data_IF_712537947537
#
_entry.id   IF_712537947537
#
_cell.length_a   1.000
_cell.length_b   1.000
_cell.length_c   1.000
_cell.angle_alpha   90.00
_cell.angle_beta   90.00
_cell.angle_gamma   90.00
#
_symmetry.space_group_name_H-M   'P 1'
#
loop_
_entity.id
_entity.type
_entity.pdbx_description
1 polymer ?
#
# COMPACT_ATOMS: atom_id res chain seq x y z
N UNK A 1 9.45 9.40 -3.14
CA UNK A 1 9.76 8.02 -2.70
C UNK A 1 8.45 7.56 -2.13
N UNK A 2 8.39 6.55 -2.45
CA UNK A 2 6.76 6.08 -1.67
C UNK A 2 7.43 4.35 -1.05
N UNK A 3 6.32 4.62 0.27
CA UNK A 3 6.40 3.19 1.01
C UNK A 3 5.07 2.96 1.22
N UNK A 4 4.90 1.78 0.75
CA UNK A 4 3.65 0.67 0.93
C UNK A 4 3.35 -0.30 2.21
N UNK A 5 2.81 -0.39 3.12
CA UNK A 5 2.95 -1.39 4.25
C UNK A 5 1.60 -1.77 3.85
N UNK A 6 1.84 -3.67 3.77
CA UNK A 6 0.46 -4.22 3.45
C UNK A 6 0.26 -5.20 5.14
N UNK A 7 -0.53 -4.54 6.09
CA UNK A 7 -1.01 -5.23 6.95
C UNK A 7 -2.09 -6.27 6.54
N UNK A 8 -1.97 -7.39 6.79
CA UNK A 8 -3.19 -8.24 6.42
C UNK A 8 -3.43 -9.73 7.42
N UNK A 9 -4.16 -9.87 7.71
CA UNK A 9 -5.01 -11.19 8.81
C UNK A 9 -4.42 -12.33 8.10
N UNK A 10 -4.51 -12.39 6.38
CA UNK A 10 -4.39 -13.90 5.93
C UNK A 10 -2.78 -13.85 6.00
N UNK A 11 -2.21 -14.95 5.63
CA UNK A 11 -0.83 -15.92 5.41
C UNK A 11 -0.75 -15.88 3.79
N UNK A 12 -0.17 -15.31 3.31
CA UNK A 12 0.49 -15.13 1.68
C UNK A 12 1.10 -16.55 1.31
N UNK A 13 0.81 -17.12 -0.14
CA UNK A 13 1.87 -18.01 -0.72
C UNK A 13 2.60 -16.96 -1.25
N UNK A 14 3.60 -17.60 -1.37
CA UNK A 14 5.01 -16.94 -2.47
C UNK A 14 4.93 -16.22 -3.67
N UNK A 15 3.85 -16.87 -4.07
CA UNK A 15 3.02 -16.38 -5.27
C UNK A 15 1.92 -15.44 -5.21
N UNK A 16 1.38 -15.66 -4.20
CA UNK A 16 0.55 -14.44 -3.86
C UNK A 16 1.39 -12.82 -3.91
N UNK A 17 2.14 -12.90 -2.86
CA UNK A 17 3.38 -12.04 -2.56
C UNK A 17 4.02 -11.29 -4.10
N UNK A 18 4.95 -12.49 -4.48
CA UNK A 18 5.33 -12.12 -5.90
C UNK A 18 4.13 -11.18 -6.86
N UNK A 19 3.02 -12.05 -6.69
CA UNK A 19 2.15 -11.00 -8.04
C UNK A 19 2.16 -9.62 -7.36
N UNK A 20 1.45 -9.63 -6.24
CA UNK A 20 0.99 -8.78 -5.54
C UNK A 20 2.03 -7.62 -5.16
N UNK A 21 3.25 -7.53 -5.48
CA UNK A 21 4.59 -7.30 -5.97
C UNK A 21 4.83 -6.62 -6.49
N UNK A 22 4.52 -7.63 -7.91
CA UNK A 22 4.73 -6.83 -9.38
C UNK A 22 3.75 -6.13 -9.69
N UNK A 23 2.44 -5.88 -9.43
CA UNK A 23 1.70 -5.32 -10.05
C UNK A 23 1.43 -3.92 -9.05
N UNK A 24 1.57 -3.78 -7.61
CA UNK A 24 1.63 -2.75 -6.82
C UNK A 24 3.13 -2.24 -7.57
N UNK A 25 3.84 -2.45 -8.22
CA UNK A 25 5.36 -1.97 -8.65
C UNK A 25 4.62 -0.95 -9.87
N UNK A 26 3.82 -2.07 -11.03
CA UNK A 26 3.34 -1.13 -11.81
C UNK A 26 2.65 -0.25 -11.73
N UNK A 27 1.30 -0.36 -10.39
CA UNK A 27 0.49 0.71 -10.58
C UNK A 27 1.20 2.15 -9.78
N UNK A 28 2.29 1.87 -8.79
CA UNK A 28 2.48 3.05 -8.03
C UNK A 28 2.80 4.80 -9.06
N UNK A 29 3.21 4.04 -10.39
CA UNK A 29 3.22 5.14 -11.15
C UNK A 29 2.34 5.70 -11.78
N UNK A 30 0.93 5.27 -11.43
CA UNK A 30 -0.24 6.23 -11.33
C UNK A 30 0.25 7.40 -10.53
N UNK A 31 0.85 7.17 -9.52
CA UNK A 31 1.13 8.79 -8.85
C UNK A 31 2.05 9.17 -9.49
N UNK A 32 2.17 10.66 -10.16
CA UNK A 32 3.29 11.28 -10.64
C UNK A 32 4.27 11.35 -9.68
N UNK A 33 5.25 10.93 -10.81
CA UNK A 33 6.65 11.23 -10.14
C UNK A 33 6.80 9.95 -9.32
N UNK A 34 6.45 8.56 -8.95
CA UNK A 34 6.53 7.84 -8.54
C UNK A 34 6.84 6.55 -9.11
N UNK A 35 7.72 5.85 -9.27
CA UNK A 35 8.09 4.42 -9.79
C UNK A 35 8.19 3.42 -8.56
N UNK A 36 8.50 1.70 -9.31
CA UNK A 36 8.64 0.71 -8.66
C UNK A 36 10.35 0.75 -8.57
N UNK A 37 10.80 1.72 -8.99
CA UNK A 37 12.56 2.32 -8.90
C UNK A 37 12.96 2.47 -7.45
N UNK A 38 12.03 3.46 -6.87
CA UNK A 38 11.67 3.88 -5.46
C UNK A 38 10.82 3.17 -4.66
N UNK A 39 10.08 2.85 -4.73
CA UNK A 39 8.80 2.00 -3.73
C UNK A 39 9.61 0.62 -2.64
N UNK A 40 9.15 1.20 -1.81
CA UNK A 40 9.68 0.53 -0.59
C UNK A 40 8.76 -0.82 -0.17
N UNK A 41 8.40 -1.91 -0.81
CA UNK A 41 6.90 -2.71 -0.27
C UNK A 41 7.38 -3.43 1.12
N UNK A 42 6.26 -3.39 1.80
CA UNK A 42 6.42 -4.10 3.21
C UNK A 42 5.44 -5.01 3.64
N UNK A 43 5.42 -5.75 3.57
CA UNK A 43 4.24 -7.08 3.87
C UNK A 43 4.42 -7.58 5.72
N UNK A 44 3.62 -7.35 6.08
CA UNK A 44 3.17 -7.82 7.46
C UNK A 44 1.74 -8.90 7.60
N UNK A 45 2.15 -10.42 7.62
CA UNK A 45 1.55 -11.04 7.54
C UNK A 45 0.92 -11.88 8.47
N UNK A 46 -0.31 -12.77 8.81
CA UNK A 46 -0.76 -13.39 9.56
C UNK A 46 -1.20 -13.10 10.68
N UNK A 47 -1.46 -11.46 10.72
CA UNK A 47 -1.50 -10.67 11.59
C UNK A 47 -2.80 -10.96 12.35
N UNK A 48 -3.16 -11.24 13.68
CA UNK A 48 -4.17 -11.04 14.57
C UNK A 48 -4.84 -9.72 14.56
N UNK A 49 -6.06 -9.70 14.22
CA UNK A 49 -6.75 -8.58 13.73
C UNK A 49 -8.23 -8.90 13.99
N UNK A 50 -8.66 -7.45 14.54
CA UNK A 50 -10.43 -7.56 15.35
C UNK A 50 -10.55 -6.32 14.54
N UNK A 51 -12.07 -6.67 13.85
CA UNK A 51 -13.08 -5.70 13.55
C UNK A 51 -14.03 -5.99 14.20
N UNK A 52 -14.69 -4.53 14.01
CA UNK A 52 -16.18 -4.96 15.06
C UNK A 52 -16.39 -5.58 16.33
N UNK A 53 -15.19 -5.74 16.78
CA UNK A 53 -15.09 -7.12 18.10
C UNK A 53 -14.82 -8.38 17.95
N UNK A 54 -14.74 -8.49 16.59
CA UNK A 54 -14.78 -10.06 15.82
C UNK A 54 -12.97 -10.66 15.45
N UNK A 55 -12.81 -11.43 15.13
CA UNK A 55 -11.56 -12.23 14.56
C UNK A 55 -12.17 -11.63 13.00
N UNK A 56 -10.71 -10.85 12.71
CA UNK A 56 -11.00 -10.85 11.07
C UNK A 56 -9.52 -11.26 10.02
N UNK A 57 -10.42 -12.43 9.36
CA UNK A 57 -9.80 -13.15 9.14
C UNK A 57 -8.87 -13.34 7.68
N UNK A 58 -9.69 -12.25 6.90
CA UNK A 58 -9.15 -11.99 5.40
C UNK A 58 -9.79 -10.48 5.29
N UNK A 59 -8.89 -9.44 6.50
CA UNK A 59 -8.96 -8.13 5.90
C UNK A 59 -7.53 -8.26 5.90
N UNK A 60 -7.28 -6.30 5.70
CA UNK A 60 -6.02 -6.04 5.47
C UNK A 60 -5.92 -4.56 5.86
N UNK A 61 -5.63 -3.62 6.21
CA UNK A 61 -4.98 -2.24 6.41
C UNK A 61 -3.32 -2.26 6.11
N UNK A 62 -3.68 -1.23 4.55
CA UNK A 62 -2.93 -0.51 4.02
C UNK A 62 -2.01 0.74 4.30
N UNK A 63 -1.12 1.28 4.20
CA UNK A 63 -0.31 2.28 4.44
C UNK A 63 0.26 2.97 3.20
N UNK A 64 0.47 3.95 2.67
CA UNK A 64 1.23 4.28 1.87
C UNK A 64 1.44 5.59 2.33
N UNK A 65 2.97 5.89 2.10
CA UNK A 65 3.74 7.05 2.72
C UNK A 65 4.36 7.82 1.73
N UNK A 66 4.11 8.79 1.38
CA UNK A 66 4.70 9.48 0.51
C UNK A 66 5.43 11.21 0.97
N UNK A 67 6.90 11.20 0.09
CA UNK A 67 7.22 12.61 0.26
C UNK A 67 6.52 13.58 -0.54
N UNK A 68 5.93 14.45 -0.37
CA UNK A 68 5.33 15.56 -1.28
C UNK A 68 3.55 15.49 -1.42
N UNK A 69 2.99 15.81 -1.99
CA UNK A 69 1.90 16.08 -2.56
C UNK A 69 1.21 15.87 -3.86
N UNK A 70 0.46 14.02 -3.79
CA UNK A 70 -0.25 14.03 -5.14
C UNK A 70 -1.48 14.68 -5.45
N UNK A 71 -1.82 14.74 -6.98
CA UNK A 71 -3.11 15.31 -7.30
C UNK A 71 -4.32 14.04 -6.51
N UNK A 72 -5.09 14.63 -5.71
CA UNK A 72 -6.37 13.42 -4.97
C UNK A 72 -6.96 12.87 -6.17
N UNK A 73 -7.40 13.29 -7.20
CA UNK A 73 -7.71 12.38 -8.61
C UNK A 73 -6.56 11.08 -8.65
N UNK A 74 -5.50 11.43 -8.50
CA UNK A 74 -4.18 9.94 -8.76
C UNK A 74 -4.28 9.22 -7.99
N UNK A 75 -4.72 10.10 -6.19
CA UNK A 75 -4.44 8.80 -5.30
C UNK A 75 -5.94 8.20 -5.30
N UNK A 76 -7.03 8.68 -5.69
CA UNK A 76 -7.86 7.99 -6.36
C UNK A 76 -8.01 7.10 -7.34
N UNK A 77 -7.64 7.38 -8.18
CA UNK A 77 -7.46 6.38 -9.16
C UNK A 77 -6.43 4.96 -8.80
N UNK A 78 -5.20 5.20 -7.85
CA UNK A 78 -4.37 4.54 -7.53
C UNK A 78 -5.00 3.50 -6.33
N UNK A 79 -5.89 4.20 -5.33
CA UNK A 79 -6.49 3.25 -4.47
C UNK A 79 -7.54 2.16 -4.78
N UNK A 80 -8.27 2.57 -6.07
CA UNK A 80 -9.16 1.89 -6.13
C UNK A 80 -8.47 0.78 -7.22
N UNK A 81 -7.58 0.99 -7.57
CA UNK A 81 -6.94 -0.30 -8.56
C UNK A 81 -6.16 -0.96 -7.23
N UNK A 82 -6.13 -0.49 -6.33
CA UNK A 82 -5.47 -1.39 -5.26
C UNK A 82 -6.49 -2.35 -4.58
N UNK A 83 -8.05 -1.71 -4.49
CA UNK A 83 -9.03 -2.49 -4.08
C UNK A 83 -9.41 -3.72 -4.90
N UNK A 84 -8.81 -3.27 -6.39
CA UNK A 84 -9.57 -4.44 -7.37
C UNK A 84 -8.38 -5.56 -7.23
N UNK A 85 -6.88 -4.99 -6.88
CA UNK A 85 -5.61 -6.18 -7.10
C UNK A 85 -6.13 -6.94 -5.79
N UNK A 86 -6.44 -6.17 -4.79
CA UNK A 86 -6.22 -7.10 -3.49
C UNK A 86 -7.57 -7.96 -3.24
N UNK A 87 -8.63 -7.93 -3.85
CA UNK A 87 -9.60 -9.07 -4.44
C UNK A 87 -9.41 -9.63 -5.16
N UNK A 88 -8.99 -9.40 -6.73
CA UNK A 88 -8.45 -10.23 -7.14
C UNK A 88 -7.61 -11.03 -7.17
N UNK A 89 -6.64 -11.08 -6.26
CA UNK A 89 -5.34 -11.88 -6.21
C UNK A 89 -5.56 -12.53 -4.39
N UNK A 90 -5.91 -11.84 -3.71
CA UNK A 90 -5.79 -12.47 -2.42
C UNK A 90 -7.20 -13.02 -1.88
N UNK A 91 -8.28 -12.05 -2.15
CA UNK A 91 -10.30 -12.33 -2.02
C UNK A 91 -10.28 -11.68 -0.72
N UNK A 92 -9.66 -10.56 -0.85
CA UNK A 92 -9.95 -9.33 0.57
C UNK A 92 -10.80 -8.48 -0.21
N UNK A 93 -12.02 -8.59 -0.01
CA UNK A 93 -13.50 -7.74 -0.35
C UNK A 93 -13.47 -6.27 0.13
N UNK A 94 -13.70 -5.37 -0.36
CA UNK A 94 -13.42 -4.24 -0.84
C UNK A 94 -14.27 -3.18 0.40
N UNK A 95 -14.83 -4.00 1.57
CA UNK A 95 -15.75 -3.85 2.64
C UNK A 95 -14.42 -4.65 4.10
N UNK A 96 -13.14 -4.92 3.57
CA UNK A 96 -12.43 -5.96 4.77
C UNK A 96 -11.24 -5.12 4.03
N UNK A 97 -11.13 -4.43 3.57
CA UNK A 97 -9.78 -3.30 3.24
C UNK A 97 -9.56 -1.75 3.61
N UNK A 98 -8.99 -1.38 4.32
CA UNK A 98 -8.50 0.15 4.78
C UNK A 98 -7.24 0.50 4.11
N UNK A 99 -7.46 1.53 3.59
CA UNK A 99 -6.42 1.81 3.09
C UNK A 99 -6.23 3.54 3.49
N UNK A 100 -5.04 4.03 4.11
CA UNK A 100 -4.83 5.58 4.49
C UNK A 100 -3.07 5.87 3.31
N UNK A 101 -3.68 7.09 3.00
CA UNK A 101 -2.17 7.70 2.48
C UNK A 101 -1.85 9.09 3.13
N UNK A 102 -0.46 8.53 3.48
CA UNK A 102 0.23 9.88 4.62
C UNK A 102 0.87 10.44 3.20
N UNK A 103 1.06 12.07 3.87
CA UNK A 103 2.19 12.94 2.87
C UNK A 103 2.53 13.24 3.57
N UNK A 104 4.17 13.32 3.49
CA UNK A 104 5.22 14.01 4.13
C UNK A 104 6.32 15.15 3.78
N UNK A 105 6.44 16.32 4.68
CA UNK A 105 7.35 17.25 3.96
C UNK A 105 8.78 17.23 4.07
N UNK A 106 8.90 15.90 4.38
CA UNK A 106 10.60 15.54 4.79
C UNK A 106 10.59 14.09 4.53
N UNK A 107 11.73 13.97 4.03
CA UNK A 107 12.49 12.30 3.72
C UNK A 107 13.76 12.48 3.94
N UNK A 108 13.87 11.28 4.80
CA UNK A 108 15.29 10.82 5.09
C UNK A 108 15.68 10.07 3.76
N UNK A 109 17.12 10.29 2.92
CA UNK A 109 17.21 9.50 1.60
C UNK A 109 18.38 10.10 1.76
N UNK A 110 19.08 8.67 0.88
CA UNK A 110 20.85 8.36 0.61
C UNK A 110 21.39 9.24 1.42
N UNK A 111 21.31 9.72 2.81
CA UNK A 111 22.38 10.35 3.83
C UNK A 111 22.02 11.75 4.03
N UNK A 112 21.07 12.00 3.31
CA UNK A 112 20.49 13.54 3.60
C UNK A 112 18.92 13.67 3.79
N UNK A 113 18.50 14.59 4.21
CA UNK A 113 16.86 15.38 4.37
C UNK A 113 16.45 15.48 2.98
N UNK A 114 15.43 15.38 2.70
CA UNK A 114 14.65 16.23 1.43
C UNK A 114 13.97 16.52 2.04
N UNK A 115 13.76 17.94 1.95
CA UNK A 115 12.57 19.19 2.42
C UNK A 115 11.48 19.82 1.40
N UNK A 116 10.83 20.50 1.54
CA UNK A 116 9.98 20.73 0.75
C UNK A 116 9.95 22.54 0.92
N UNK A 117 10.38 22.40 1.56
CA UNK A 117 10.81 24.15 2.13
C UNK A 117 11.96 24.69 1.64
#
# INVERSE_FOLDING_TARGET
MPYLLLNTSKTLTTEQRETVKAELGKLISILPDKSEEYLMLDFSEGRPMYFRGLPADSYAFIELRLWGKSPPQAKKQFVQQVFRLMDHVLGIKENDLFINVLEFDDWGFAGGLETLN
#
